data_IF_525385181682
#
_entry.id   IF_525385181682
#
_cell.length_a   1.000
_cell.length_b   1.000
_cell.length_c   1.000
_cell.angle_alpha   90.00
_cell.angle_beta   90.00
_cell.angle_gamma   90.00
#
_symmetry.space_group_name_H-M   'P 1'
#
loop_
_entity.id
_entity.type
_entity.pdbx_description
1 polymer ?
#
# COMPACT_ATOMS: atom_id res chain seq x y z
N UNK A 1 -1.25 -26.68 82.05
CA UNK A 1 0.24 -26.41 81.16
C UNK A 1 -0.09 -26.73 79.59
N UNK A 2 0.24 -25.72 78.58
CA UNK A 2 -0.24 -25.78 77.41
C UNK A 2 1.41 -25.64 76.94
N UNK A 3 1.00 -26.63 76.11
CA UNK A 3 1.87 -27.15 74.75
C UNK A 3 1.75 -26.41 73.49
N UNK A 4 2.51 -25.86 72.93
CA UNK A 4 2.52 -25.07 71.55
C UNK A 4 3.72 -25.83 70.69
N UNK A 5 2.92 -26.59 69.12
CA UNK A 5 3.84 -27.04 68.41
C UNK A 5 4.12 -25.72 67.73
N UNK A 6 5.28 -25.58 66.72
CA UNK A 6 5.58 -24.96 65.75
C UNK A 6 4.74 -25.15 64.74
N UNK A 7 4.48 -24.29 63.70
CA UNK A 7 4.15 -24.14 62.47
C UNK A 7 5.38 -24.04 61.36
N UNK A 8 5.38 -25.00 60.82
CA UNK A 8 6.55 -25.13 59.77
C UNK A 8 5.89 -24.54 58.31
N UNK A 9 6.71 -23.19 58.26
CA UNK A 9 5.69 -22.90 57.00
C UNK A 9 6.37 -23.16 55.68
N UNK A 10 6.17 -24.17 54.95
CA UNK A 10 6.38 -24.57 53.72
C UNK A 10 6.33 -23.43 52.47
N UNK A 11 7.28 -22.65 52.24
CA UNK A 11 7.66 -22.31 51.14
C UNK A 11 7.79 -22.71 49.63
N UNK A 12 6.52 -22.56 49.00
CA UNK A 12 6.89 -23.02 47.38
C UNK A 12 7.39 -22.40 46.92
N UNK A 13 8.39 -22.14 46.70
CA UNK A 13 9.27 -21.71 45.65
C UNK A 13 8.87 -22.00 44.39
N UNK A 14 7.74 -21.20 43.44
CA UNK A 14 7.64 -21.25 41.68
C UNK A 14 8.77 -20.60 40.91
N UNK A 15 9.93 -22.08 40.49
CA UNK A 15 10.64 -21.20 39.68
C UNK A 15 9.75 -20.98 38.65
N UNK A 16 9.39 -19.40 38.33
CA UNK A 16 9.24 -18.91 37.15
C UNK A 16 10.34 -19.45 35.66
N UNK A 17 10.08 -20.49 35.09
CA UNK A 17 10.99 -20.26 33.67
C UNK A 17 10.53 -18.94 33.29
N UNK A 18 11.81 -18.36 32.87
CA UNK A 18 11.68 -17.21 31.53
C UNK A 18 11.35 -17.78 30.41
N UNK A 19 9.96 -17.59 29.99
CA UNK A 19 9.71 -17.87 28.63
C UNK A 19 10.27 -17.03 27.29
N UNK A 20 10.99 -17.49 26.79
CA UNK A 20 12.49 -17.49 26.11
C UNK A 20 11.60 -17.21 24.89
N UNK A 21 11.09 -15.61 24.58
CA UNK A 21 10.93 -15.65 23.54
C UNK A 21 11.73 -15.90 22.00
N UNK A 22 11.36 -16.73 21.27
CA UNK A 22 11.55 -17.11 20.13
C UNK A 22 12.16 -15.83 19.27
N UNK A 23 13.78 -16.22 19.36
CA UNK A 23 14.20 -14.97 18.40
C UNK A 23 13.49 -15.49 16.70
N UNK A 24 13.06 -14.23 16.38
CA UNK A 24 12.33 -14.22 14.96
C UNK A 24 13.35 -14.98 14.19
N UNK A 25 12.28 -16.42 13.52
CA UNK A 25 13.29 -17.06 12.30
C UNK A 25 14.01 -16.14 11.10
N UNK A 26 14.93 -16.27 10.73
CA UNK A 26 15.54 -15.65 9.72
C UNK A 26 14.50 -15.48 8.58
N UNK A 27 14.66 -14.43 7.95
CA UNK A 27 13.67 -14.22 6.90
C UNK A 27 13.99 -15.32 5.81
N UNK A 28 13.09 -16.17 5.25
CA UNK A 28 13.20 -16.65 4.39
C UNK A 28 13.04 -15.94 2.88
N UNK A 29 14.01 -15.41 2.53
CA UNK A 29 13.40 -14.42 1.27
C UNK A 29 13.17 -15.36 0.14
N UNK A 30 13.50 -16.37 -0.15
CA UNK A 30 12.56 -17.04 -1.34
C UNK A 30 11.48 -16.82 -1.38
N UNK A 31 10.88 -17.49 -0.20
CA UNK A 31 9.80 -18.38 0.42
C UNK A 31 8.22 -17.06 0.50
N UNK A 32 9.04 -15.48 0.95
CA UNK A 32 8.16 -14.22 0.81
C UNK A 32 8.33 -14.21 -0.47
N UNK A 33 9.58 -14.35 -1.07
CA UNK A 33 9.37 -13.43 -3.20
C UNK A 33 8.47 -14.69 -3.43
N UNK A 34 8.27 -15.56 -2.90
CA UNK A 34 7.37 -16.79 -3.82
C UNK A 34 6.19 -16.70 -3.20
N UNK A 35 5.67 -15.62 -2.06
CA UNK A 35 4.51 -15.20 -1.65
C UNK A 35 3.74 -14.13 -2.62
N UNK A 36 4.82 -13.07 -2.52
CA UNK A 36 4.45 -12.07 -3.21
C UNK A 36 3.95 -12.02 -4.80
N UNK A 37 5.06 -13.06 -5.61
CA UNK A 37 4.57 -13.56 -6.98
C UNK A 37 3.49 -14.57 -6.97
N UNK A 38 2.93 -15.08 -5.99
CA UNK A 38 2.13 -15.94 -5.50
C UNK A 38 0.44 -14.93 -5.87
N UNK A 39 0.42 -13.51 -5.74
CA UNK A 39 -0.39 -12.68 -6.31
C UNK A 39 -0.71 -12.41 -7.41
N UNK A 40 0.36 -12.60 -8.70
CA UNK A 40 -0.03 -12.57 -9.85
C UNK A 40 -1.25 -13.44 -10.46
N UNK A 41 -1.84 -12.94 -11.35
CA UNK A 41 -3.04 -13.74 -12.20
C UNK A 41 -4.24 -12.78 -12.35
N UNK A 42 -4.80 -13.44 -12.58
CA UNK A 42 -6.77 -12.86 -13.34
C UNK A 42 -8.04 -12.48 -12.20
N UNK A 43 -8.30 -11.99 -11.71
CA UNK A 43 -8.96 -11.65 -10.86
C UNK A 43 -10.50 -11.36 -11.16
N UNK A 44 -11.46 -11.29 -10.43
CA UNK A 44 -12.62 -10.46 -9.79
C UNK A 44 -12.46 -10.32 -8.80
N UNK A 45 -12.09 -8.75 -8.50
CA UNK A 45 -11.68 -8.13 -7.46
C UNK A 45 -13.58 -7.51 -6.57
N UNK A 46 -13.63 -7.87 -5.26
CA UNK A 46 -14.20 -7.09 -4.58
C UNK A 46 -13.69 -6.11 -3.41
N UNK A 47 -13.90 -4.98 -3.24
CA UNK A 47 -13.67 -4.02 -2.29
C UNK A 47 -15.16 -3.59 -1.72
N UNK A 48 -14.83 -3.79 -0.18
CA UNK A 48 -15.44 -3.28 1.00
C UNK A 48 -14.86 -2.59 2.15
N UNK A 49 -15.61 -1.43 2.35
CA UNK A 49 -15.07 -0.68 3.62
C UNK A 49 -16.61 -0.27 4.18
N UNK A 50 -15.87 -0.40 5.60
CA UNK A 50 -17.08 -0.48 6.89
C UNK A 50 -16.08 0.53 7.71
N UNK A 51 -16.86 1.78 7.97
CA UNK A 51 -16.23 2.42 9.55
C UNK A 51 -16.82 1.04 11.01
N UNK A 52 -16.04 0.91 11.69
CA UNK A 52 -16.32 0.08 12.58
C UNK A 52 -16.33 0.46 14.03
N UNK A 53 -15.53 1.50 14.40
CA UNK A 53 -15.22 2.29 15.65
C UNK A 53 -15.39 3.38 15.32
N UNK A 54 -16.10 4.46 16.50
CA UNK A 54 -16.27 5.56 16.25
C UNK A 54 -15.79 5.99 17.42
N UNK A 55 -14.60 6.97 17.07
CA UNK A 55 -13.75 7.94 17.95
C UNK A 55 -13.99 9.28 18.56
N UNK A 56 -14.84 9.95 17.44
CA UNK A 56 -15.46 11.33 18.10
C UNK A 56 -16.15 11.00 18.95
N UNK A 57 -16.67 12.02 19.61
CA UNK A 57 -18.33 12.09 19.91
C UNK A 57 -19.38 12.76 18.86
N UNK A 58 -20.16 12.48 19.31
CA UNK A 58 -21.24 12.94 18.12
C UNK A 58 -20.71 12.55 16.27
N UNK A 59 -19.69 11.80 16.45
CA UNK A 59 -19.72 11.48 15.08
C UNK A 59 -20.74 10.21 14.38
N UNK A 60 -21.12 10.48 13.25
CA UNK A 60 -22.26 9.54 12.68
C UNK A 60 -21.72 8.87 11.58
N UNK A 61 -21.51 7.37 11.64
CA UNK A 61 -20.90 6.56 10.71
C UNK A 61 -21.27 6.62 9.10
N UNK A 62 -20.56 6.41 8.72
CA UNK A 62 -20.50 6.86 7.22
C UNK A 62 -21.04 5.18 6.43
N UNK A 63 -22.11 5.39 5.57
CA UNK A 63 -22.36 4.25 5.53
C UNK A 63 -21.23 3.66 4.29
N UNK A 64 -21.37 1.90 4.93
CA UNK A 64 -20.49 0.97 4.30
C UNK A 64 -20.44 1.47 2.75
N UNK A 65 -19.13 1.05 1.88
CA UNK A 65 -18.80 1.44 0.72
C UNK A 65 -18.48 -0.37 -0.24
N UNK A 66 -19.47 -0.43 -1.17
CA UNK A 66 -18.90 -1.55 -2.15
C UNK A 66 -18.58 -1.21 -3.47
N UNK A 67 -17.85 -1.67 -3.57
CA UNK A 67 -17.31 -1.82 -5.28
C UNK A 67 -16.63 -2.91 -5.95
N UNK A 68 -16.19 -3.30 -6.96
CA UNK A 68 -15.72 -4.06 -8.04
C UNK A 68 -15.24 -3.57 -9.18
N UNK A 69 -14.68 -4.98 -9.38
CA UNK A 69 -13.86 -5.07 -10.86
C UNK A 69 -12.80 -5.97 -11.77
N UNK A 70 -12.86 -6.31 -12.86
CA UNK A 70 -11.96 -7.08 -13.05
C UNK A 70 -10.74 -7.06 -13.54
N UNK A 71 -10.11 -7.42 -12.62
CA UNK A 71 -8.61 -7.20 -12.15
C UNK A 71 -7.25 -8.07 -12.85
N UNK A 72 -6.28 -7.51 -13.48
CA UNK A 72 -5.25 -8.62 -14.03
C UNK A 72 -3.76 -8.21 -13.30
N UNK A 73 -3.19 -8.95 -12.57
CA UNK A 73 -1.91 -8.58 -11.54
C UNK A 73 -0.76 -9.23 -12.69
N UNK A 74 -0.03 -7.93 -13.25
CA UNK A 74 0.99 -8.34 -14.15
C UNK A 74 2.48 -8.17 -13.97
N UNK A 75 3.14 -9.25 -13.42
CA UNK A 75 5.09 -9.18 -12.78
C UNK A 75 5.52 -8.51 -14.11
N UNK A 76 6.11 -7.13 -13.37
CA UNK A 76 6.98 -6.14 -14.29
C UNK A 76 8.57 -6.02 -13.79
N UNK A 77 8.92 -6.72 -12.78
CA UNK A 77 9.81 -6.81 -12.58
C UNK A 77 10.51 -7.86 -11.44
N UNK A 78 10.88 -8.88 -11.29
CA UNK A 78 11.38 -10.17 -10.46
C UNK A 78 12.61 -9.95 -10.42
N UNK A 79 13.08 -9.86 -9.24
CA UNK A 79 14.39 -10.16 -8.77
C UNK A 79 14.55 -10.88 -7.17
N UNK A 80 15.36 -10.87 -6.55
CA UNK A 80 15.57 -11.59 -5.27
C UNK A 80 15.47 -10.71 -4.35
N UNK A 81 15.41 -9.34 -4.36
CA UNK A 81 15.68 -8.43 -3.16
C UNK A 81 13.83 -7.37 -3.42
N UNK A 82 13.87 -7.40 -4.92
CA UNK A 82 13.17 -6.60 -5.80
C UNK A 82 11.60 -7.27 -6.62
N UNK A 83 10.52 -6.74 -6.34
CA UNK A 83 9.52 -7.73 -7.02
C UNK A 83 8.38 -6.24 -7.74
N UNK A 84 8.23 -6.09 -8.86
CA UNK A 84 7.29 -4.86 -8.85
C UNK A 84 5.88 -6.11 -10.05
N UNK A 85 4.70 -5.14 -9.53
CA UNK A 85 3.43 -5.80 -9.66
C UNK A 85 2.58 -4.56 -9.83
N UNK A 86 2.16 -4.73 -11.33
CA UNK A 86 1.38 -3.58 -11.70
C UNK A 86 -0.11 -4.38 -12.21
N UNK A 87 -1.35 -3.48 -11.20
CA UNK A 87 -3.09 -3.92 -11.54
C UNK A 87 -3.31 -3.73 -12.92
N UNK A 88 -4.13 -3.89 -13.68
CA UNK A 88 -5.02 -3.33 -14.88
C UNK A 88 -6.20 -3.87 -14.91
N UNK A 89 -6.95 -3.10 -14.85
CA UNK A 89 -8.50 -3.57 -14.65
C UNK A 89 -9.37 -2.99 -16.03
N UNK A 90 -10.07 -4.09 -16.16
CA UNK A 90 -10.93 -3.95 -17.79
C UNK A 90 -12.26 -3.85 -17.13
N UNK A 91 -12.81 -3.20 -17.65
CA UNK A 91 -14.56 -3.21 -18.19
C UNK A 91 -14.84 -3.92 -19.51
N UNK A 92 -15.47 -5.41 -18.58
CA UNK A 92 -15.79 -5.75 -19.89
C UNK A 92 -17.03 -5.86 -20.83
N UNK A 93 -18.12 -4.90 -20.34
CA UNK A 93 -18.71 -4.18 -20.86
C UNK A 93 -18.03 -3.33 -22.00
N UNK A 94 -17.60 -2.16 -21.61
CA UNK A 94 -16.91 -1.45 -23.07
C UNK A 94 -15.54 -1.76 -23.15
N UNK A 95 -14.78 -3.02 -22.76
CA UNK A 95 -13.50 -2.86 -23.31
C UNK A 95 -12.73 -1.90 -22.69
N UNK A 96 -12.95 -1.21 -22.04
CA UNK A 96 -11.78 0.01 -21.87
C UNK A 96 -11.22 -1.00 -20.32
N UNK A 97 -10.23 -0.30 -20.65
CA UNK A 97 -8.96 -0.80 -20.04
C UNK A 97 -8.71 0.32 -18.97
N UNK A 98 -7.97 -0.02 -17.67
CA UNK A 98 -7.32 1.35 -16.44
C UNK A 98 -6.12 0.96 -16.12
N UNK A 99 -4.65 1.16 -15.90
CA UNK A 99 -3.42 0.58 -15.66
C UNK A 99 -3.94 1.50 -14.36
N UNK A 100 -4.02 0.20 -13.62
CA UNK A 100 -5.24 0.88 -11.64
C UNK A 100 -4.28 1.39 -10.56
N UNK A 101 -3.16 0.28 -10.29
CA UNK A 101 -2.13 0.72 -9.07
C UNK A 101 -1.26 0.21 -9.43
N UNK A 102 -0.11 0.44 -8.88
CA UNK A 102 1.39 -0.53 -8.82
C UNK A 102 1.85 -1.03 -7.34
N UNK A 103 2.50 -1.49 -7.28
CA UNK A 103 3.15 -2.32 -6.08
C UNK A 103 4.50 -2.58 -6.08
N UNK A 104 5.23 -2.11 -5.95
CA UNK A 104 6.81 -2.47 -5.73
C UNK A 104 6.90 -3.20 -4.33
N UNK A 105 7.79 -4.13 -4.39
CA UNK A 105 7.92 -4.90 -2.83
C UNK A 105 9.81 -4.60 -2.75
N UNK A 106 10.51 -3.96 -1.84
CA UNK A 106 12.11 -4.22 -1.71
C UNK A 106 11.86 -4.78 -0.16
N UNK A 107 12.83 -6.02 -0.35
CA UNK A 107 13.44 -6.41 0.66
C UNK A 107 14.43 -5.70 1.42
N UNK A 108 14.60 -5.32 2.68
CA UNK A 108 15.31 -4.41 3.34
C UNK A 108 15.23 -3.01 3.05
N UNK A 109 14.87 -2.38 2.21
CA UNK A 109 14.49 -1.19 1.62
C UNK A 109 15.17 -0.45 2.83
N UNK A 110 16.41 0.54 2.14
CA UNK A 110 17.48 0.97 3.31
C UNK A 110 15.99 2.81 3.66
N UNK A 111 15.39 3.20 2.40
CA UNK A 111 14.14 4.19 2.55
C UNK A 111 13.77 3.87 1.93
N UNK A 112 12.02 5.10 2.45
CA UNK A 112 10.67 4.94 2.01
C UNK A 112 10.35 6.34 1.95
N UNK A 113 9.22 6.45 1.20
CA UNK A 113 8.21 7.54 1.16
C UNK A 113 7.27 7.72 2.38
N UNK A 114 7.09 8.59 2.55
CA UNK A 114 5.89 8.83 3.60
C UNK A 114 5.11 9.70 3.29
N UNK A 115 3.60 9.77 3.53
CA UNK A 115 3.26 11.14 3.30
C UNK A 115 2.53 11.96 4.39
N UNK A 116 2.89 12.96 4.24
CA UNK A 116 3.21 13.68 5.72
C UNK A 116 1.56 14.57 5.65
N UNK A 117 1.22 15.77 4.28
CA UNK A 117 0.10 16.44 4.35
C UNK A 117 -0.11 17.10 3.04
N UNK A 118 -1.00 17.40 2.81
CA UNK A 118 -1.10 18.44 1.25
C UNK A 118 -0.06 18.14 0.03
N UNK A 119 -0.46 16.81 -0.25
CA UNK A 119 0.22 16.29 -1.23
C UNK A 119 1.57 16.31 -1.51
N UNK A 120 2.29 15.95 -0.65
CA UNK A 120 3.50 15.68 0.19
C UNK A 120 4.35 14.36 0.55
N UNK A 121 5.35 13.91 -0.04
CA UNK A 121 5.80 12.93 0.48
C UNK A 121 7.17 12.85 1.01
N UNK A 122 7.73 12.31 1.94
CA UNK A 122 8.88 12.34 2.06
C UNK A 122 9.68 11.27 2.31
N UNK A 123 10.81 11.02 1.73
CA UNK A 123 12.04 10.31 1.73
C UNK A 123 12.36 9.94 3.40
N UNK A 124 12.58 8.74 4.11
CA UNK A 124 12.66 8.66 5.31
C UNK A 124 13.84 7.46 5.27
N UNK A 125 14.72 7.29 6.06
CA UNK A 125 15.17 6.05 6.10
C UNK A 125 14.59 5.10 7.36
N UNK A 126 14.73 3.66 6.53
CA UNK A 126 13.91 2.95 7.61
C UNK A 126 14.84 2.45 8.87
N UNK A 127 14.68 2.63 10.07
CA UNK A 127 15.07 1.98 11.36
C UNK A 127 15.30 0.82 11.06
N UNK A 128 16.54 0.49 11.64
CA UNK A 128 17.31 -0.82 10.82
C UNK A 128 16.62 -2.02 11.62
N UNK A 129 16.23 -1.78 13.17
CA UNK A 129 15.03 -2.94 13.58
C UNK A 129 13.67 -3.02 12.64
N UNK A 130 13.38 -1.91 12.45
CA UNK A 130 11.99 -2.48 11.53
C UNK A 130 12.32 -3.53 10.49
N UNK A 131 13.68 -2.67 9.63
CA UNK A 131 14.12 -3.05 8.43
C UNK A 131 14.44 -5.07 8.13
N UNK A 132 15.18 -5.06 9.49
CA UNK A 132 16.05 -6.23 9.23
C UNK A 132 15.05 -7.29 8.80
N UNK A 133 15.25 -8.05 7.85
CA UNK A 133 14.68 -8.92 7.27
C UNK A 133 12.85 -9.01 6.62
N UNK A 134 12.80 -7.88 6.28
CA UNK A 134 11.65 -6.91 6.13
C UNK A 134 11.29 -6.81 4.92
N UNK A 135 9.96 -6.78 4.42
CA UNK A 135 9.75 -6.41 3.00
C UNK A 135 8.72 -5.13 2.86
N UNK A 136 9.67 -4.32 2.55
CA UNK A 136 8.72 -2.72 2.17
C UNK A 136 7.53 -3.06 1.05
N UNK A 137 6.71 -2.80 1.17
CA UNK A 137 5.61 -2.54 0.25
C UNK A 137 5.05 -0.71 -0.34
N UNK A 138 5.51 -0.51 -1.23
CA UNK A 138 5.41 0.97 -1.50
C UNK A 138 4.34 0.40 -2.97
N UNK A 139 3.11 1.67 -2.54
CA UNK A 139 1.55 1.75 -3.35
C UNK A 139 1.41 3.16 -4.03
N UNK A 140 1.55 2.81 -5.51
CA UNK A 140 1.55 4.10 -6.53
C UNK A 140 0.13 3.57 -7.39
N UNK A 141 -0.33 5.01 -7.65
CA UNK A 141 -1.48 5.96 -8.20
C UNK A 141 -1.77 5.17 -9.46
N UNK A 142 -2.70 5.13 -10.21
CA UNK A 142 -2.96 5.11 -11.80
C UNK A 142 -1.89 5.81 -12.47
N UNK A 143 -1.52 7.15 -11.98
CA UNK A 143 -0.40 7.91 -12.56
C UNK A 143 1.14 7.42 -12.62
N UNK A 144 1.23 6.27 -11.27
CA UNK A 144 2.44 6.07 -10.67
C UNK A 144 3.01 7.07 -9.60
N UNK A 145 1.80 8.35 -9.46
CA UNK A 145 2.19 9.05 -8.23
C UNK A 145 1.59 8.07 -6.77
N UNK A 146 3.11 8.62 -5.63
CA UNK A 146 3.19 7.87 -4.84
C UNK A 146 2.01 7.68 -3.58
N UNK A 147 1.21 6.72 -3.23
CA UNK A 147 0.25 6.89 -2.27
C UNK A 147 0.91 6.30 -1.21
N UNK A 148 1.56 5.22 -0.40
CA UNK A 148 1.95 5.59 0.40
C UNK A 148 3.00 3.90 0.41
N UNK A 149 3.81 3.70 1.76
CA UNK A 149 4.81 2.49 1.54
C UNK A 149 4.76 2.01 3.41
N UNK A 150 4.72 1.02 3.39
CA UNK A 150 4.72 0.09 4.36
C UNK A 150 5.66 -0.86 4.53
N UNK A 151 6.15 -0.97 5.79
CA UNK A 151 7.47 -2.46 5.94
C UNK A 151 6.87 -3.53 7.11
N UNK A 152 7.30 -4.42 6.38
CA UNK A 152 6.59 -5.49 7.51
C UNK A 152 7.18 -7.27 6.96
N UNK A 153 6.53 -8.39 7.73
CA UNK A 153 6.98 -9.65 7.43
C UNK A 153 5.81 -10.49 7.02
N UNK A 154 6.49 -11.14 6.58
CA UNK A 154 5.62 -12.53 6.24
C UNK A 154 5.89 -13.23 7.42
N UNK A 155 4.42 -13.79 7.41
CA UNK A 155 3.94 -14.64 8.52
C UNK A 155 3.84 -15.91 7.85
N UNK A 156 4.07 -17.61 8.52
CA UNK A 156 3.46 -18.89 7.42
C UNK A 156 2.71 -19.27 8.78
N UNK A 157 1.99 -18.88 9.69
CA UNK A 157 1.41 -19.73 10.40
C UNK A 157 0.05 -20.94 10.23
N UNK A 158 -0.06 -22.01 10.58
CA UNK A 158 -0.68 -22.85 10.14
C UNK A 158 -1.15 -23.17 8.64
N UNK A 159 0.18 -23.14 7.98
CA UNK A 159 0.08 -23.17 6.43
C UNK A 159 -0.54 -21.80 5.52
N UNK A 160 -1.09 -20.49 6.32
CA UNK A 160 -1.26 -19.61 5.94
C UNK A 160 -0.08 -18.66 5.56
N UNK A 161 0.23 -17.89 4.86
CA UNK A 161 1.28 -16.99 4.68
C UNK A 161 0.43 -15.54 4.32
N UNK A 162 0.69 -14.72 5.19
CA UNK A 162 0.11 -13.34 5.66
C UNK A 162 1.60 -12.25 5.68
N UNK A 163 1.74 -11.22 4.83
CA UNK A 163 2.38 -9.83 5.32
C UNK A 163 1.92 -9.12 6.33
N UNK A 164 2.45 -8.57 7.20
CA UNK A 164 1.30 -7.43 7.99
C UNK A 164 2.47 -5.90 7.90
N UNK A 165 2.18 -4.82 7.63
CA UNK A 165 2.89 -3.87 7.41
C UNK A 165 2.75 -3.31 9.22
N UNK A 166 4.05 -2.11 9.55
CA UNK A 166 3.97 -1.57 10.10
C UNK A 166 3.08 -0.40 9.77
N UNK A 167 2.25 0.51 10.67
CA UNK A 167 1.48 1.96 10.82
C UNK A 167 1.92 2.85 9.82
N UNK A 168 1.55 3.05 8.72
CA UNK A 168 2.06 4.23 7.64
C UNK A 168 0.59 5.32 7.20
N UNK A 169 0.87 6.13 6.61
CA UNK A 169 0.00 7.31 6.36
C UNK A 169 0.24 7.26 4.94
N UNK A 170 -1.42 7.81 4.62
CA UNK A 170 -1.46 7.63 3.10
C UNK A 170 -2.43 8.72 2.93
N UNK A 171 -2.70 9.75 1.62
CA UNK A 171 -3.65 10.79 1.73
C UNK A 171 -5.14 10.12 1.72
N UNK A 172 -6.05 11.05 1.41
CA UNK A 172 -7.27 10.44 1.33
C UNK A 172 -7.57 9.72 -0.03
N UNK A 173 -8.24 8.48 -0.15
CA UNK A 173 -8.48 7.72 -1.09
C UNK A 173 -9.84 8.34 -1.41
N UNK A 174 -9.00 8.06 -3.10
CA UNK A 174 -9.85 8.79 -4.57
C UNK A 174 -11.54 8.65 -4.55
N UNK A 175 -12.33 7.46 -3.62
CA UNK A 175 -13.83 7.70 -3.14
C UNK A 175 -14.05 8.43 -2.05
N UNK A 176 -13.47 9.42 -1.63
CA UNK A 176 -13.64 9.80 -0.60
C UNK A 176 -13.19 11.36 -0.79
N UNK A 177 -12.38 11.83 -1.43
CA UNK A 177 -11.86 13.39 -1.51
C UNK A 177 -12.66 14.40 -2.16
N UNK A 178 -14.09 13.79 -2.57
CA UNK A 178 -15.02 14.94 -3.18
C UNK A 178 -16.11 14.83 -2.14
N UNK A 179 -16.61 13.48 -1.30
CA UNK A 179 -17.16 13.29 -0.30
C UNK A 179 -17.39 13.80 0.83
N UNK A 180 -16.15 13.41 1.37
CA UNK A 180 -15.84 14.10 2.78
C UNK A 180 -14.74 15.17 3.24
N UNK A 181 -14.83 15.99 3.47
CA UNK A 181 -13.97 17.04 4.33
C UNK A 181 -14.05 16.84 5.50
N UNK A 182 -14.07 16.37 6.41
CA UNK A 182 -14.01 16.33 7.70
C UNK A 182 -12.25 15.55 8.42
N UNK A 183 -11.55 14.53 7.37
CA UNK A 183 -10.59 14.36 7.54
C UNK A 183 -9.62 14.69 6.87
N UNK A 184 -8.36 14.51 6.82
CA UNK A 184 -6.85 14.65 5.62
C UNK A 184 -5.82 13.71 5.86
N UNK A 185 -6.08 12.53 6.53
CA UNK A 185 -5.12 11.44 6.26
C UNK A 185 -5.60 10.40 7.04
N UNK A 186 -4.98 9.03 6.38
CA UNK A 186 -5.92 7.88 6.94
C UNK A 186 -3.95 7.15 7.79
N UNK A 187 -4.09 6.57 8.78
CA UNK A 187 -3.66 6.00 9.55
C UNK A 187 -3.62 4.76 9.17
N UNK A 188 -2.99 3.71 8.44
CA UNK A 188 -2.98 2.15 8.08
C UNK A 188 -2.28 1.48 8.25
N UNK A 189 -2.64 0.28 8.98
CA UNK A 189 -1.57 -1.16 8.92
C UNK A 189 -2.47 -2.22 8.00
N UNK A 190 -2.02 -2.33 6.75
CA UNK A 190 -1.99 -3.36 5.78
C UNK A 190 -1.55 -4.96 6.29
N UNK A 191 -2.35 -5.73 5.43
CA UNK A 191 -2.45 -7.21 5.72
C UNK A 191 -2.68 -7.96 3.98
N UNK A 192 -1.51 -8.47 3.70
CA UNK A 192 -2.09 -9.53 2.33
C UNK A 192 -2.25 -11.01 3.00
N UNK A 193 -3.33 -11.53 2.41
CA UNK A 193 -2.93 -13.38 2.98
C UNK A 193 -3.55 -13.76 1.63
N UNK A 194 -2.30 -14.58 1.19
CA UNK A 194 -2.82 -15.64 0.38
C UNK A 194 -4.27 -16.66 0.45
N UNK A 195 -5.02 -17.05 -0.08
CA UNK A 195 -5.96 -17.50 -0.13
C UNK A 195 -5.84 -19.06 -0.76
N UNK A 196 -6.35 -20.35 -1.23
CA UNK A 196 -6.80 -21.21 -1.99
C UNK A 196 -6.88 -20.39 -3.20
N UNK A 197 -8.13 -19.76 -3.23
CA UNK A 197 -8.78 -19.01 -4.72
C UNK A 197 -8.27 -17.88 -5.36
N UNK A 198 -6.95 -17.29 -4.01
CA UNK A 198 -6.21 -16.08 -4.72
C UNK A 198 -5.41 -15.20 -3.62
N UNK A 199 -6.28 -14.14 -3.53
CA UNK A 199 -5.61 -13.11 -2.10
C UNK A 199 -6.43 -12.19 -1.43
N UNK A 200 -6.08 -11.83 -0.18
CA UNK A 200 -7.29 -10.68 0.34
C UNK A 200 -5.76 -9.26 0.69
N UNK A 201 -6.52 -8.16 0.58
CA UNK A 201 -5.87 -7.18 1.54
C UNK A 201 -6.73 -6.40 2.14
N UNK A 202 -6.46 -6.87 3.85
CA UNK A 202 -6.95 -6.60 4.29
C UNK A 202 -6.52 -5.16 5.40
N UNK A 203 -7.04 -3.76 5.59
CA UNK A 203 -7.13 -2.50 5.69
C UNK A 203 -7.32 -1.75 7.44
N UNK A 204 -6.89 -2.04 8.02
CA UNK A 204 -7.08 -1.36 9.49
C UNK A 204 -6.47 -0.12 9.72
N UNK A 205 -7.72 0.61 9.35
CA UNK A 205 -7.54 2.05 8.90
C UNK A 205 -8.41 2.97 10.05
N UNK A 206 -7.72 4.36 10.47
CA UNK A 206 -7.78 5.20 11.25
C UNK A 206 -7.76 6.38 10.51
N UNK A 207 -9.38 7.25 10.55
CA UNK A 207 -9.57 8.23 9.83
C UNK A 207 -9.00 9.20 10.64
N UNK A 208 -8.12 10.43 10.17
CA UNK A 208 -7.60 11.36 11.25
C UNK A 208 -7.29 13.15 10.31
N UNK A 209 -8.57 13.60 11.39
CA UNK A 209 -7.77 15.02 10.56
C UNK A 209 -6.79 15.77 11.86
N UNK A 210 -5.84 16.21 11.00
CA UNK A 210 -4.66 16.42 11.14
C UNK A 210 -4.65 18.45 10.90
N UNK A 211 -4.37 18.92 12.11
CA UNK A 211 -4.80 20.23 12.15
C UNK A 211 -3.12 21.08 12.10
N UNK A 212 -3.64 22.22 11.57
CA UNK A 212 -2.32 23.20 11.18
C UNK A 212 -1.57 23.46 12.43
N UNK A 213 -2.25 23.16 14.01
CA UNK A 213 -1.62 23.73 15.15
C UNK A 213 -0.90 22.37 15.23
N UNK A 214 -0.40 21.28 14.81
CA UNK A 214 0.10 19.96 15.16
C UNK A 214 -0.68 18.67 15.67
N UNK A 215 -2.10 19.17 16.38
CA UNK A 215 -3.25 18.74 16.47
C UNK A 215 -3.73 17.47 16.18
N UNK A 216 -4.16 16.28 16.48
CA UNK A 216 -4.88 15.31 15.82
C UNK A 216 -6.53 14.85 16.04
N UNK A 217 -7.09 14.56 15.47
CA UNK A 217 -8.70 13.94 15.97
C UNK A 217 -8.82 12.70 15.21
N UNK A 218 -8.51 11.63 16.02
CA UNK A 218 -9.16 10.77 15.27
C UNK A 218 -10.82 10.42 15.26
N UNK A 219 -11.08 9.84 13.59
CA UNK A 219 -12.59 10.08 13.81
C UNK A 219 -13.46 9.07 14.11
N UNK A 220 -12.91 7.73 12.90
CA UNK A 220 -13.31 6.50 12.91
C UNK A 220 -12.12 5.44 12.21
N UNK A 221 -12.11 4.06 13.29
CA UNK A 221 -11.86 3.46 12.83
C UNK A 221 -12.80 2.43 11.28
N UNK A 222 -11.87 2.06 10.27
CA UNK A 222 -12.62 1.64 9.36
C UNK A 222 -12.02 -0.04 8.69
N UNK A 223 -12.55 -0.66 8.41
CA UNK A 223 -12.07 -2.30 7.75
C UNK A 223 -12.41 -2.13 6.46
N UNK A 224 -10.74 -2.09 5.63
CA UNK A 224 -11.15 -1.79 4.21
C UNK A 224 -11.16 -3.60 4.00
N UNK A 225 -11.30 -4.51 2.84
CA UNK A 225 -11.26 -5.79 2.82
C UNK A 225 -11.28 -5.88 1.48
N UNK A 226 -10.35 -5.96 0.33
CA UNK A 226 -10.29 -6.08 -0.53
C UNK A 226 -9.81 -7.85 -1.08
N UNK A 227 -10.86 -8.50 -1.94
CA UNK A 227 -10.88 -10.18 -2.12
C UNK A 227 -10.62 -10.08 -3.47
N UNK A 228 -9.56 -10.82 -3.61
CA UNK A 228 -8.81 -11.48 -5.35
C UNK A 228 -9.36 -12.72 -5.87
N UNK A 229 -10.44 -12.92 -6.36
CA UNK A 229 -10.43 -14.36 -6.48
C UNK A 229 -10.57 -14.65 -7.95
N UNK A 230 -9.38 -15.88 -8.18
CA UNK A 230 -9.06 -16.23 -9.34
C UNK A 230 -9.85 -16.48 -9.92
N UNK A 231 -10.22 -16.24 -11.54
CA UNK A 231 -11.14 -16.50 -12.16
C UNK A 231 -10.15 -17.00 -13.72
N UNK A 232 -11.75 -17.56 -14.36
CA UNK A 232 -11.14 -17.68 -16.17
C UNK A 232 -12.82 -17.63 -16.73
N UNK A 233 -13.63 -16.81 -16.36
CA UNK A 233 -14.70 -15.91 -16.86
C UNK A 233 -14.86 -14.86 -17.67
N UNK A 234 -13.42 -14.27 -16.92
CA UNK A 234 -12.92 -13.35 -17.65
C UNK A 234 -12.34 -12.59 -18.57
N UNK A 235 -12.11 -12.32 -19.85
CA UNK A 235 -11.78 -12.15 -21.50
C UNK A 235 -10.58 -10.47 -21.01
N UNK A 236 -9.04 -11.34 -20.09
CA UNK A 236 -8.24 -9.79 -20.00
C UNK A 236 -7.05 -9.36 -21.34
N UNK A 237 -7.58 -9.90 -22.32
CA UNK A 237 -6.94 -9.96 -23.65
C UNK A 237 -6.42 -8.31 -23.78
N UNK A 238 -7.77 -7.39 -23.88
CA UNK A 238 -7.47 -5.99 -23.55
C UNK A 238 -6.32 -5.72 -22.81
N UNK A 239 -6.38 -5.65 -21.69
CA UNK A 239 -5.30 -5.23 -20.52
C UNK A 239 -4.00 -5.88 -20.93
N UNK A 240 -4.10 -6.93 -21.22
CA UNK A 240 -2.21 -7.71 -21.57
C UNK A 240 -1.75 -6.74 -23.40
N UNK A 241 -3.01 -6.54 -24.22
CA UNK A 241 -2.72 -5.43 -25.31
C UNK A 241 -2.21 -3.64 -24.91
N UNK A 242 -3.11 -4.21 -24.50
CA UNK A 242 -2.54 -2.47 -23.82
C UNK A 242 -1.49 -2.29 -22.94
N UNK A 243 -1.08 -3.36 -21.92
CA UNK A 243 0.15 -3.60 -21.31
C UNK A 243 1.53 -3.33 -22.42
N UNK A 244 1.13 -4.33 -23.46
CA UNK A 244 2.41 -4.71 -24.34
C UNK A 244 2.65 -3.63 -25.10
N UNK A 245 1.33 -2.26 -25.54
CA UNK A 245 1.70 -1.29 -26.16
C UNK A 245 2.38 -0.28 -25.36
N UNK A 246 1.91 -0.09 -23.65
CA UNK A 246 2.48 0.81 -23.25
C UNK A 246 3.50 0.94 -22.05
N UNK A 247 4.15 -0.72 -21.70
CA UNK A 247 4.93 -0.81 -20.84
C UNK A 247 5.51 0.10 -20.58
N UNK A 248 6.65 0.32 -22.03
CA UNK A 248 7.93 1.16 -22.06
C UNK A 248 7.95 2.45 -21.78
N UNK A 249 6.49 3.01 -21.86
CA UNK A 249 6.36 4.62 -21.54
C UNK A 249 6.07 4.39 -20.10
N UNK A 250 5.49 3.53 -19.46
CA UNK A 250 5.11 3.27 -17.67
C UNK A 250 6.65 3.60 -17.47
N UNK A 251 7.60 2.22 -18.07
CA UNK A 251 9.21 2.32 -17.43
C UNK A 251 9.58 3.70 -17.34
N UNK A 252 9.31 4.63 -18.86
CA UNK A 252 9.49 5.87 -18.60
C UNK A 252 9.44 6.83 -17.55
N UNK A 253 7.92 6.74 -17.30
CA UNK A 253 7.65 7.52 -16.47
C UNK A 253 7.59 7.10 -14.60
N UNK A 254 7.79 5.53 -14.29
CA UNK A 254 8.51 5.51 -13.29
C UNK A 254 9.49 5.71 -12.91
N UNK A 255 11.05 5.46 -13.93
CA UNK A 255 12.14 6.50 -13.71
C UNK A 255 12.22 7.98 -13.44
N UNK A 256 11.08 8.80 -13.93
CA UNK A 256 11.21 9.97 -13.41
C UNK A 256 10.41 10.13 -11.80
N UNK A 257 9.73 9.60 -11.79
CA UNK A 257 9.35 9.33 -10.08
C UNK A 257 10.23 8.62 -9.05
N UNK A 258 11.16 7.70 -9.88
CA UNK A 258 12.35 7.14 -9.08
C UNK A 258 13.62 8.42 -8.43
N UNK A 259 13.18 9.23 -9.42
CA UNK A 259 14.06 10.95 -9.59
C UNK A 259 13.88 11.30 -7.76
N UNK A 260 12.55 11.44 -7.32
CA UNK A 260 12.14 11.79 -6.52
C UNK A 260 11.73 11.03 -5.22
N UNK A 261 11.46 9.47 -6.00
CA UNK A 261 11.44 9.14 -4.27
C UNK A 261 12.31 7.98 -3.84
N UNK A 262 13.48 8.29 -4.70
CA UNK A 262 14.60 7.36 -4.36
C UNK A 262 15.50 7.71 -3.47
N UNK A 263 15.19 8.89 -3.49
CA UNK A 263 16.22 10.14 -1.92
C UNK A 263 15.49 11.17 -1.33
N UNK A 264 16.08 11.56 -0.39
CA UNK A 264 15.37 12.49 0.18
C UNK A 264 15.92 14.07 -0.84
N UNK A 265 14.62 15.15 -0.67
CA UNK A 265 13.88 15.09 0.56
C UNK A 265 12.42 14.52 0.57
N UNK A 266 12.26 14.00 -1.12
CA UNK A 266 11.02 13.29 -1.39
C UNK A 266 10.23 14.30 -2.18
N UNK A 267 8.71 14.53 -2.30
CA UNK A 267 8.21 14.77 -3.64
C UNK A 267 7.12 15.81 -3.19
N UNK A 268 6.92 16.80 -3.63
CA UNK A 268 5.32 17.41 -3.31
C UNK A 268 4.49 17.60 -4.71
N UNK A 269 3.29 17.24 -4.99
CA UNK A 269 2.63 17.29 -6.01
C UNK A 269 1.97 18.77 -5.92
N UNK A 270 1.76 19.49 -7.24
CA UNK A 270 1.23 20.67 -7.03
C UNK A 270 -0.23 20.53 -7.55
N UNK A 271 -0.75 19.22 -7.61
CA UNK A 271 -1.98 18.47 -7.95
C UNK A 271 -3.23 18.40 -7.03
N UNK A 272 -4.39 19.22 -7.26
CA UNK A 272 -5.14 18.69 -6.27
C UNK A 272 -5.69 17.16 -6.13
N UNK A 273 -6.25 16.88 -4.65
CA UNK A 273 -5.65 15.65 -4.38
C UNK A 273 -6.65 14.43 -5.37
N UNK A 274 -7.56 14.67 -6.16
CA UNK A 274 -7.90 13.70 -7.38
C UNK A 274 -6.67 13.42 -8.47
N UNK A 275 -5.63 14.34 -8.24
CA UNK A 275 -4.57 13.70 -9.39
C UNK A 275 -4.98 14.03 -10.69
N UNK A 276 -6.46 14.11 -11.11
CA UNK A 276 -6.19 14.46 -12.56
C UNK A 276 -5.21 15.44 -13.80
N UNK A 277 -4.92 16.30 -13.48
CA UNK A 277 -3.64 17.38 -14.03
C UNK A 277 -2.45 16.49 -14.32
N UNK A 278 -2.35 15.39 -13.78
CA UNK A 278 -1.40 14.73 -14.48
C UNK A 278 -1.40 13.07 -14.77
N UNK A 279 -2.93 12.22 -14.26
CA UNK A 279 -3.40 11.52 -14.95
C UNK A 279 -4.08 11.55 -16.25
N UNK A 280 -4.56 12.80 -16.53
CA UNK A 280 -4.94 12.98 -18.11
C UNK A 280 -4.05 13.00 -19.09
N UNK A 281 -3.19 13.51 -18.95
CA UNK A 281 -1.74 13.98 -19.76
C UNK A 281 -1.21 12.25 -20.29
N UNK A 282 -0.98 12.10 -18.70
CA UNK A 282 -0.11 10.77 -18.87
C UNK A 282 -0.89 9.67 -19.44
N UNK A 283 -2.23 9.57 -19.91
CA UNK A 283 -2.88 8.56 -19.92
C UNK A 283 -3.10 8.97 -21.65
N UNK A 284 -3.48 10.39 -22.12
CA UNK A 284 -3.49 10.57 -23.16
C UNK A 284 -2.16 10.21 -24.13
N UNK A 285 -0.99 10.01 -23.68
CA UNK A 285 0.11 9.86 -23.86
C UNK A 285 0.44 8.42 -24.33
N UNK A 286 -0.23 7.67 -23.12
CA UNK A 286 0.04 6.32 -23.27
C UNK A 286 -1.26 5.98 -24.46
N UNK A 287 -2.43 6.30 -24.39
CA UNK A 287 -3.18 6.07 -25.16
C UNK A 287 -2.82 6.40 -26.53
N UNK A 288 -1.93 7.48 -26.91
CA UNK A 288 -1.53 7.55 -28.43
C UNK A 288 -0.76 6.70 -28.66
N UNK A 289 0.31 5.83 -27.82
CA UNK A 289 0.98 4.85 -27.87
C UNK A 289 0.34 3.01 -28.67
N UNK A 290 -0.86 3.22 -28.01
CA UNK A 290 -1.82 2.06 -28.96
C UNK A 290 -2.30 2.54 -30.42
N UNK A 291 -2.51 3.85 -30.40
CA UNK A 291 -3.26 4.11 -31.71
C UNK A 291 -1.86 4.51 -32.35
N UNK A 292 -0.68 4.08 -32.14
CA UNK A 292 0.65 3.54 -33.14
C UNK A 292 1.45 5.52 -33.15
N UNK A 293 0.50 6.46 -32.15
CA UNK A 293 1.36 7.70 -32.32
C UNK A 293 3.17 7.35 -31.41
N UNK A 294 3.53 8.49 -31.72
CA UNK A 294 4.99 8.72 -31.10
C UNK A 294 4.77 9.31 -29.73
N UNK A 295 5.32 8.63 -28.63
CA UNK A 295 5.32 10.10 -27.35
C UNK A 295 7.09 10.21 -27.45
N UNK A 296 7.49 11.51 -27.19
CA UNK A 296 8.84 11.75 -26.26
C UNK A 296 9.23 11.84 -25.08
N UNK A 297 10.12 11.60 -24.83
CA UNK A 297 10.69 11.92 -23.31
C UNK A 297 10.47 13.12 -22.67
N UNK A 298 10.40 14.39 -23.51
CA UNK A 298 10.13 15.31 -23.63
C UNK A 298 9.02 16.17 -23.09
N UNK A 299 7.70 15.08 -23.60
CA UNK A 299 6.39 15.18 -23.14
C UNK A 299 6.18 14.51 -22.21
N UNK A 300 6.67 13.66 -21.47
CA UNK A 300 6.60 13.04 -20.25
C UNK A 300 7.15 14.02 -19.34
N UNK A 301 8.22 14.72 -19.24
CA UNK A 301 9.01 15.59 -18.67
C UNK A 301 8.39 17.18 -18.43
N UNK A 302 7.86 17.50 -19.73
CA UNK A 302 6.85 18.71 -18.89
C UNK A 302 5.67 18.78 -18.43
N UNK A 303 5.42 17.28 -18.06
CA UNK A 303 3.80 17.00 -17.59
C UNK A 303 4.74 17.02 -15.54
N UNK A 304 5.36 16.57 -15.55
CA UNK A 304 6.48 16.11 -14.17
C UNK A 304 7.00 17.78 -14.13
N UNK A 305 7.65 18.69 -14.63
CA UNK A 305 7.88 20.03 -14.68
C UNK A 305 6.82 20.97 -14.46
N UNK A 306 5.92 21.00 -15.14
CA UNK A 306 4.06 21.72 -14.37
C UNK A 306 3.80 21.07 -12.91
N UNK A 307 4.18 19.66 -12.62
CA UNK A 307 3.18 19.23 -11.20
C UNK A 307 3.86 18.85 -10.28
N UNK A 308 4.94 18.22 -10.34
CA UNK A 308 6.21 17.49 -9.14
C UNK A 308 7.21 18.63 -9.46
N UNK A 309 7.29 18.52 -8.16
CA UNK A 309 9.00 19.48 -7.09
C UNK A 309 9.01 18.33 -6.00
N UNK A 310 10.47 18.66 -5.60
CA UNK A 310 10.99 17.98 -4.35
C UNK A 310 10.02 18.81 -3.08
N UNK A 311 10.30 17.93 -2.37
CA UNK A 311 9.59 17.86 -1.19
C UNK A 311 9.77 18.76 -0.42
N UNK A 312 9.16 20.42 0.31
CA UNK A 312 10.05 21.11 1.25
C UNK A 312 10.65 20.16 2.28
N UNK A 313 11.96 21.00 2.98
CA UNK A 313 12.11 21.00 4.09
C UNK A 313 11.71 20.39 5.02
N UNK A 314 11.84 19.39 5.82
CA UNK A 314 11.20 19.08 6.96
C UNK A 314 11.02 20.21 8.09
N UNK A 315 10.08 20.95 8.33
CA UNK A 315 9.53 21.95 9.40
C UNK A 315 9.73 20.77 10.51
N UNK A 316 11.28 21.26 11.62
CA UNK A 316 11.44 20.38 12.73
C UNK A 316 10.81 21.29 13.97
#
# INVERSE_FOLDING_TARGET
MKFRLPAACLTLACAATPAFAAAPAAADTARDRASILAMQGEYIVDFAFDETVLLQPGYERAPAMRSGGNETVIVVEDSPTRIVLQHILVDEKSGHVTKHWRQDWTYEAPTRFEFSADQTWQVRAIPAELNRGAWTQCVFEVSDAPRYCGTGRWEYRNGVATWTSDLSWRPLPRREYTKRSDYNAVAAINRHTLTPGGWTHEQFNTKVLRKPDGSQVELAREFGFNDYQKTKDVDFKPAYRYWDATRGYWAKVRQRWDGFLGKAPGVHLKTKIDGMAMIIPLFEQAGGLEEGKAVTDEQIDAVFAKWVEAAPPEQR
#
